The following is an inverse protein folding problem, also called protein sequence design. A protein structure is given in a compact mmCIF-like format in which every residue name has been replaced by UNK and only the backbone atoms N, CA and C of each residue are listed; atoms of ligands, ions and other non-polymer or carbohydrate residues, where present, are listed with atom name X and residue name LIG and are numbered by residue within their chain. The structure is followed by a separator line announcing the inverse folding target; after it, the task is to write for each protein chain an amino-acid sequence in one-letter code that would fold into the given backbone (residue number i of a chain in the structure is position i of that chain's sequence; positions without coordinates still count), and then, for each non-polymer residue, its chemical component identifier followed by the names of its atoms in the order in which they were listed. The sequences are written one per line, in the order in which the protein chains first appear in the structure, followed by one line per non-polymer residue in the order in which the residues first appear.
data_IF_127393438712
#
_entry.id   IF_127393438712
#
_cell.length_a   1.000
_cell.length_b   1.000
_cell.length_c   1.000
_cell.angle_alpha   90.00
_cell.angle_beta   90.00
_cell.angle_gamma   90.00
#
_symmetry.space_group_name_H-M   'P 1'
#
loop_
_entity.id
_entity.type
_entity.pdbx_description
1 polymer ?
#
# COMPACT_ATOMS: atom_id res chain seq x y z
N UNK A 1 14.81 -26.02 -3.51
CA UNK A 1 13.35 -26.50 -3.43
C UNK A 1 12.68 -25.19 -2.89
N UNK A 2 11.29 -24.04 -3.51
CA UNK A 2 10.98 -23.15 -2.61
C UNK A 2 9.86 -23.63 -1.88
N UNK A 3 9.58 -23.31 -0.68
CA UNK A 3 9.00 -23.23 0.48
C UNK A 3 7.58 -23.30 0.10
N UNK A 4 6.77 -24.83 0.39
CA UNK A 4 5.15 -24.55 -0.01
C UNK A 4 4.78 -23.61 0.67
N UNK A 5 5.24 -22.98 1.90
CA UNK A 5 4.29 -22.32 2.79
C UNK A 5 4.89 -20.47 2.13
N UNK A 6 5.75 -20.45 1.60
CA UNK A 6 6.34 -19.31 1.44
C UNK A 6 5.23 -18.82 -0.41
N UNK A 7 5.16 -20.29 -0.95
CA UNK A 7 4.36 -20.10 -1.84
C UNK A 7 2.85 -20.06 -2.04
N UNK A 8 2.21 -20.22 -0.55
CA UNK A 8 0.79 -20.05 -0.27
C UNK A 8 0.71 -18.85 0.02
N UNK A 9 1.33 -17.91 0.67
CA UNK A 9 1.94 -16.53 1.16
C UNK A 9 1.96 -15.62 0.16
N UNK A 10 2.58 -15.99 -1.15
CA UNK A 10 2.83 -15.38 -1.97
C UNK A 10 1.52 -14.99 -3.17
N UNK A 11 0.68 -15.94 -2.64
CA UNK A 11 -0.69 -16.06 -3.63
C UNK A 11 -1.66 -15.29 -3.06
N UNK A 12 -1.74 -13.62 -3.67
CA UNK A 12 -2.75 -12.70 -3.04
C UNK A 12 -3.79 -12.79 -3.48
N UNK A 13 -5.10 -13.12 -2.61
CA UNK A 13 -6.78 -13.27 -2.77
C UNK A 13 -7.15 -12.24 -3.96
N UNK A 14 -7.67 -13.16 -4.64
CA UNK A 14 -8.69 -11.92 -5.99
C UNK A 14 -9.51 -12.18 -5.28
N UNK A 15 -10.23 -10.52 -5.47
CA UNK A 15 -12.00 -10.78 -4.85
C UNK A 15 -12.31 -9.85 -6.33
N UNK A 16 -13.62 -10.64 -6.37
CA UNK A 16 -14.45 -9.95 -7.87
C UNK A 16 -15.18 -8.96 -7.01
N UNK A 17 -15.52 -7.36 -7.60
CA UNK A 17 -16.06 -6.63 -7.56
C UNK A 17 -17.38 -6.14 -8.72
N UNK A 18 -18.68 -6.47 -8.43
CA UNK A 18 -19.74 -6.37 -9.32
C UNK A 18 -19.92 -5.04 -9.44
N UNK A 19 -19.71 -4.49 -10.74
CA UNK A 19 -20.45 -3.18 -11.29
C UNK A 19 -21.53 -2.88 -11.56
N UNK A 20 -22.28 -2.04 -12.23
CA UNK A 20 -23.05 -1.78 -12.88
C UNK A 20 -22.75 -2.40 -14.73
N UNK A 21 -21.67 -2.15 -14.62
CA UNK A 21 -21.38 -2.71 -16.22
C UNK A 21 -20.11 -3.64 -16.54
N UNK A 22 -20.50 -4.22 -15.49
CA UNK A 22 -19.91 -6.26 -15.75
C UNK A 22 -18.95 -6.20 -13.86
N UNK A 23 -18.42 -7.84 -14.12
CA UNK A 23 -17.40 -7.63 -13.09
C UNK A 23 -16.11 -7.52 -13.12
N UNK A 24 -15.31 -6.81 -12.10
CA UNK A 24 -13.97 -6.73 -12.06
C UNK A 24 -13.16 -7.41 -10.86
N UNK A 25 -12.41 -8.17 -11.38
CA UNK A 25 -11.21 -8.70 -10.42
C UNK A 25 -9.77 -8.41 -10.03
N UNK A 26 -10.11 -7.83 -8.83
CA UNK A 26 -8.93 -7.10 -8.54
C UNK A 26 -8.00 -8.21 -6.90
N UNK A 27 -6.64 -7.90 -7.08
CA UNK A 27 -6.02 -8.51 -6.09
C UNK A 27 -6.64 -7.44 -4.71
N UNK A 28 -6.66 -7.94 -3.38
CA UNK A 28 -6.89 -7.45 -2.37
C UNK A 28 -6.80 -6.25 -1.71
N UNK A 29 -5.04 -6.43 -2.14
CA UNK A 29 -4.54 -4.95 -1.93
C UNK A 29 -4.79 -3.99 -2.77
N UNK A 30 -5.37 -4.47 -3.90
CA UNK A 30 -5.71 -3.36 -4.89
C UNK A 30 -6.89 -2.34 -4.54
N UNK A 31 -7.85 -3.60 -4.23
CA UNK A 31 -8.92 -3.32 -3.88
C UNK A 31 -8.86 -2.59 -2.42
N UNK A 32 -8.46 -3.10 -1.96
CA UNK A 32 -7.70 -1.76 -0.59
C UNK A 32 -7.50 -0.59 -0.80
N UNK A 33 -6.53 -0.34 -2.14
CA UNK A 33 -5.81 0.49 -2.56
C UNK A 33 -6.66 1.70 -2.92
N UNK A 34 -7.60 1.11 -3.87
CA UNK A 34 -9.27 1.74 -4.22
C UNK A 34 -10.18 2.65 -2.52
N UNK A 35 -9.87 2.74 -1.47
CA UNK A 35 -10.23 2.46 0.05
C UNK A 35 -9.34 3.51 0.50
N UNK A 36 -8.22 3.79 -0.14
CA UNK A 36 -7.37 4.40 -0.07
C UNK A 36 -6.38 4.16 1.48
N UNK A 37 -6.33 2.57 1.40
CA UNK A 37 -5.91 1.72 2.40
C UNK A 37 -3.98 1.15 1.96
N UNK A 38 -3.10 1.60 2.28
CA UNK A 38 -1.92 1.22 2.15
C UNK A 38 -1.03 0.27 3.26
N UNK A 39 -0.57 -1.04 2.82
CA UNK A 39 0.05 -1.88 3.70
C UNK A 39 1.71 -1.78 3.66
N UNK A 40 2.14 -1.54 5.05
CA UNK A 40 4.07 -1.40 5.15
C UNK A 40 3.79 -2.93 5.74
N UNK A 41 4.22 -3.71 5.58
CA UNK A 41 4.15 -5.25 6.30
C UNK A 41 5.89 -5.73 6.11
N UNK A 42 6.59 -6.06 6.73
CA UNK A 42 7.71 -6.51 6.73
C UNK A 42 9.17 -5.69 6.41
N UNK A 43 10.37 -5.88 6.29
CA UNK A 43 11.16 -4.71 6.64
C UNK A 43 11.21 -3.69 5.80
N UNK A 44 11.53 -2.82 5.85
CA UNK A 44 11.64 -1.83 5.24
C UNK A 44 13.05 -1.54 4.50
N UNK A 45 12.93 -1.70 2.82
CA UNK A 45 13.83 -1.46 2.16
C UNK A 45 13.62 -0.87 0.85
N UNK A 46 14.27 -0.31 0.05
CA UNK A 46 14.24 0.42 -1.12
C UNK A 46 13.16 0.05 -2.00
N UNK A 47 12.88 -0.97 -2.13
CA UNK A 47 11.61 -1.20 -3.11
C UNK A 47 10.31 -1.42 -2.89
N UNK A 48 10.42 -1.75 -1.14
CA UNK A 48 9.35 -1.35 -0.57
C UNK A 48 8.73 0.17 -0.38
N UNK A 49 10.20 1.02 -0.08
CA UNK A 49 9.34 2.82 0.06
C UNK A 49 9.15 3.17 -1.30
N UNK A 50 10.00 3.10 -2.31
CA UNK A 50 9.09 3.17 -3.56
C UNK A 50 7.87 2.80 -4.44
N UNK A 51 7.49 1.96 -3.59
CA UNK A 51 6.23 1.36 -4.11
C UNK A 51 4.86 2.18 -3.29
N UNK A 52 5.84 2.42 -1.50
CA UNK A 52 4.85 2.96 -0.88
C UNK A 52 4.58 4.66 -1.39
N UNK A 53 5.66 5.49 -1.90
CA UNK A 53 5.70 6.49 -2.29
C UNK A 53 5.00 6.61 -3.65
N UNK A 54 4.95 5.87 -4.91
CA UNK A 54 4.64 5.85 -5.71
C UNK A 54 2.67 5.69 -5.39
N UNK A 55 2.18 4.71 -4.62
CA UNK A 55 0.97 4.57 -4.09
C UNK A 55 0.28 6.14 -3.39
N UNK A 56 0.91 6.68 -2.67
CA UNK A 56 0.86 8.06 -1.95
C UNK A 56 0.36 9.10 -2.81
N UNK A 57 1.81 9.43 -3.82
CA UNK A 57 1.60 10.36 -5.16
C UNK A 57 0.27 9.54 -5.44
N UNK A 58 0.00 8.61 -6.37
CA UNK A 58 -1.32 8.09 -7.20
C UNK A 58 -2.69 8.58 -6.21
N UNK A 59 -2.59 8.28 -4.82
CA UNK A 59 -3.43 8.69 -3.83
C UNK A 59 -4.12 10.29 -3.77
N UNK A 60 -2.77 10.95 -3.76
CA UNK A 60 -2.92 12.84 -3.76
C UNK A 60 -3.79 12.92 -5.45
N UNK A 61 -3.39 12.46 -5.89
CA UNK A 61 -3.60 12.58 -7.82
C UNK A 61 -4.73 12.13 -7.85
N UNK A 62 -5.60 11.33 -7.47
CA UNK A 62 -7.17 10.93 -7.36
C UNK A 62 -7.61 11.90 -6.51
N UNK A 63 -7.54 12.07 -5.34
CA UNK A 63 -8.17 13.11 -4.24
C UNK A 63 -7.62 13.65 -3.26
N UNK A 64 -7.28 14.73 -3.30
CA UNK A 64 -5.83 15.61 -2.34
C UNK A 64 -6.72 15.76 -1.32
N UNK A 65 -8.17 15.68 -1.20
CA UNK A 65 -8.64 15.69 0.29
C UNK A 65 -9.15 14.77 0.86
N UNK A 66 -9.22 13.87 0.52
CA UNK A 66 -9.34 12.36 1.17
C UNK A 66 -8.40 12.14 2.29
N UNK A 67 -8.94 11.33 3.31
CA UNK A 67 -7.96 10.72 3.92
C UNK A 67 -7.08 9.28 3.54
N UNK A 68 -5.87 9.42 3.89
CA UNK A 68 -4.93 7.75 3.23
C UNK A 68 -4.48 7.31 4.62
N UNK A 69 -5.09 5.63 4.19
CA UNK A 69 -4.77 5.47 6.02
C UNK A 69 -3.50 4.04 5.59
N UNK A 70 -2.77 4.52 6.38
CA UNK A 70 -1.16 3.72 6.41
C UNK A 70 -1.39 2.84 7.96
N UNK A 71 -1.38 1.32 7.06
CA UNK A 71 -1.34 0.10 8.28
C UNK A 71 0.24 -0.29 8.33
N UNK A 72 0.93 -0.10 9.43
CA UNK A 72 2.43 -0.10 9.40
C UNK A 72 2.09 -1.75 10.65
N UNK A 73 3.13 -2.60 10.01
CA UNK A 73 3.48 -3.69 10.81
C UNK A 73 4.72 -4.48 9.94
N UNK A 74 5.62 -3.28 10.69
CA UNK A 74 7.18 -3.32 9.97
C UNK A 74 8.13 -3.49 11.24
N UNK A 75 9.44 -4.42 11.64
CA UNK A 75 10.36 -4.01 12.55
C UNK A 75 11.09 -3.48 12.15
N UNK A 76 11.26 -2.22 10.68
CA UNK A 76 12.11 -0.79 10.72
C UNK A 76 12.56 -1.72 9.23
N UNK A 77 14.02 -1.24 9.05
CA UNK A 77 15.14 -1.30 8.44
C UNK A 77 15.68 0.17 7.54
N UNK A 78 15.97 0.01 6.27
CA UNK A 78 16.89 0.90 5.73
C UNK A 78 16.44 2.45 6.28
N UNK A 79 17.01 3.03 6.75
CA UNK A 79 16.64 4.53 7.20
C UNK A 79 16.46 5.37 6.00
N UNK A 80 17.19 5.37 5.24
CA UNK A 80 16.97 5.89 3.82
C UNK A 80 15.73 6.15 3.04
N UNK A 81 15.47 4.43 3.25
CA UNK A 81 13.99 4.47 2.22
C UNK A 81 12.71 4.87 3.43
N UNK A 82 13.11 4.55 4.72
CA UNK A 82 12.14 5.04 5.92
C UNK A 82 11.98 7.04 5.75
N UNK A 83 13.08 7.15 5.10
CA UNK A 83 12.95 9.11 4.91
C UNK A 83 12.10 9.18 4.03
N UNK A 84 12.45 8.78 2.93
CA UNK A 84 11.69 8.64 1.70
C UNK A 84 10.26 8.47 1.45
N UNK A 85 9.43 7.91 2.44
CA UNK A 85 8.44 7.90 2.98
C UNK A 85 8.12 9.05 3.41
N UNK A 86 8.64 9.07 4.67
CA UNK A 86 7.99 9.94 5.74
C UNK A 86 7.81 11.53 4.86
N UNK A 87 8.85 11.65 3.96
CA UNK A 87 9.06 13.02 3.11
C UNK A 87 8.17 13.00 2.04
N UNK A 88 7.66 11.64 1.44
CA UNK A 88 6.67 12.09 0.57
C UNK A 88 5.16 12.19 1.77
N UNK A 89 4.87 11.49 3.05
CA UNK A 89 4.37 11.76 3.44
C UNK A 89 3.66 13.32 4.02
N UNK A 90 5.06 14.03 4.31
CA UNK A 90 4.77 15.40 5.13
C UNK A 90 4.71 16.03 3.42
N UNK A 91 4.95 15.73 1.82
CA UNK A 91 4.61 16.64 0.60
C UNK A 91 3.28 16.26 0.16
N UNK A 92 2.89 15.27 0.40
CA UNK A 92 1.68 15.39 -0.30
C UNK A 92 0.16 15.95 0.57
N UNK A 93 -0.70 16.50 -0.34
CA UNK A 93 -1.75 17.48 0.59
C UNK A 93 -2.90 16.55 1.72
N UNK A 94 -3.15 15.49 0.93
CA UNK A 94 -4.02 14.13 1.95
C UNK A 94 -3.39 14.37 3.65
N UNK A 95 -4.50 14.07 4.50
CA UNK A 95 -4.11 13.89 6.03
C UNK A 95 -3.71 12.52 5.72
N UNK A 96 -2.86 11.90 6.58
CA UNK A 96 -2.33 10.67 6.31
C UNK A 96 -2.09 10.28 7.89
N UNK A 97 -3.07 9.47 8.04
CA UNK A 97 -3.39 8.74 9.54
C UNK A 97 -2.38 7.36 9.25
N UNK A 98 -2.03 7.16 10.47
CA UNK A 98 -1.19 5.51 10.62
C UNK A 98 -1.56 4.72 11.81
N UNK A 99 -1.65 3.94 11.26
CA UNK A 99 -2.24 2.49 12.24
C UNK A 99 -1.26 1.21 12.70
N UNK A 100 -0.90 1.16 13.69
CA UNK A 100 0.22 0.27 14.19
C UNK A 100 -0.09 -0.87 14.70
#
# INVERSE_FOLDING_TARGET
MKDPIETYMNLVPMVVEQTNRGERAYDIYSRLLKERIIFITGPIEDGMASLVCAQLLFLEAENPKKEINLYINSPGGVVTSGLAMYDTMQFIKPPVSTLC
#
